data_IF_209977677280
#
_entry.id   IF_209977677280
#
_cell.length_a   1.000
_cell.length_b   1.000
_cell.length_c   1.000
_cell.angle_alpha   90.00
_cell.angle_beta   90.00
_cell.angle_gamma   90.00
#
_symmetry.space_group_name_H-M   'P 1'
#
loop_
_entity.id
_entity.type
_entity.pdbx_description
1 polymer ?
#
# COMPACT_ATOMS: atom_id res chain seq x y z
N UNK A 1 -8.11 -3.77 19.03
CA UNK A 1 -7.52 -4.38 17.85
C UNK A 1 -7.12 -4.15 16.72
N UNK A 2 -6.17 -4.22 16.37
CA UNK A 2 -5.73 -3.13 14.92
C UNK A 2 -5.78 -4.35 14.45
N UNK A 3 -7.09 -4.36 12.92
CA UNK A 3 -7.18 -5.26 11.90
C UNK A 3 -7.00 -4.51 11.10
N UNK A 4 -6.53 -5.31 9.85
CA UNK A 4 -6.20 -4.81 8.32
C UNK A 4 -7.00 -5.40 7.40
N UNK A 5 -8.23 -5.05 6.95
CA UNK A 5 -9.00 -5.62 5.86
C UNK A 5 -8.82 -5.26 4.25
N UNK A 6 -7.91 -5.99 3.23
CA UNK A 6 -7.46 -5.64 2.13
C UNK A 6 -9.16 -6.07 0.77
N UNK A 7 -9.10 -5.15 -0.23
CA UNK A 7 -10.33 -6.24 -0.84
C UNK A 7 -9.35 -7.06 -1.56
N UNK A 8 -9.92 -8.08 -1.88
CA UNK A 8 -9.68 -9.43 -2.42
C UNK A 8 -9.12 -9.70 -3.66
N UNK A 9 -9.05 -8.48 -4.67
CA UNK A 9 -8.85 -8.43 -5.68
C UNK A 9 -9.02 -7.63 -6.50
N UNK A 10 -8.39 -7.02 -7.57
CA UNK A 10 -8.68 -5.77 -8.40
C UNK A 10 -8.05 -6.47 -9.67
N UNK A 11 -8.67 -6.10 -10.68
CA UNK A 11 -8.68 -6.34 -11.87
C UNK A 11 -8.63 -5.01 -13.27
N UNK A 12 -7.50 -4.55 -14.64
CA UNK A 12 -7.65 -3.59 -14.78
C UNK A 12 -6.95 -4.18 -16.42
N UNK A 13 -7.37 -3.75 -17.22
CA UNK A 13 -6.52 -3.63 -18.30
C UNK A 13 -5.11 -3.57 -18.67
N UNK A 14 -4.20 -3.96 -19.36
CA UNK A 14 -2.89 -2.93 -19.82
C UNK A 14 -3.46 -1.40 -20.18
N UNK A 15 -2.37 -0.70 -19.68
CA UNK A 15 -2.56 1.13 -19.72
C UNK A 15 -3.52 1.75 -19.00
N UNK A 16 -4.68 1.03 -18.30
CA UNK A 16 -5.24 1.65 -17.66
C UNK A 16 -4.75 1.75 -15.89
N UNK A 17 -6.16 2.22 -15.27
CA UNK A 17 -5.19 2.23 -13.92
C UNK A 17 -6.12 1.46 -12.79
N UNK A 18 -5.74 0.88 -12.02
CA UNK A 18 -5.76 -0.16 -10.69
C UNK A 18 -5.96 0.90 -9.54
N UNK A 19 -6.71 0.43 -8.27
CA UNK A 19 -6.67 1.30 -7.10
C UNK A 19 -7.19 0.01 -6.24
N UNK A 20 -5.87 -0.57 -5.45
CA UNK A 20 -6.04 -1.00 -4.13
C UNK A 20 -6.42 -0.32 -2.77
N UNK A 21 -6.86 -0.82 -1.71
CA UNK A 21 -7.37 -0.69 -0.86
C UNK A 21 -7.47 -1.19 0.63
N UNK A 22 -6.45 -0.77 1.49
CA UNK A 22 -5.98 -1.18 3.09
C UNK A 22 -6.99 -0.44 3.62
N UNK A 23 -7.95 -1.33 4.60
CA UNK A 23 -8.24 -0.89 5.27
C UNK A 23 -8.51 -1.36 6.81
N UNK A 24 -8.40 -0.05 8.30
CA UNK A 24 -7.79 0.21 9.40
C UNK A 24 -9.25 -0.24 10.09
N UNK A 25 -9.47 -1.23 10.76
CA UNK A 25 -10.37 -1.59 12.01
C UNK A 25 -10.33 -0.35 13.06
N UNK A 26 -9.62 0.43 13.32
CA UNK A 26 -9.69 1.70 14.35
C UNK A 26 -10.05 2.73 14.38
N UNK A 27 -10.38 3.59 15.20
CA UNK A 27 -10.73 4.46 15.77
C UNK A 27 -9.24 5.92 15.79
N UNK A 28 -8.17 4.94 15.99
CA UNK A 28 -7.11 5.77 15.61
C UNK A 28 -6.53 5.53 14.67
N UNK A 29 -7.07 5.16 13.53
CA UNK A 29 -6.22 4.90 12.36
C UNK A 29 -5.13 6.48 11.91
N UNK A 30 -5.22 7.34 12.31
CA UNK A 30 -4.57 8.21 12.29
C UNK A 30 -3.24 8.51 12.48
N UNK A 31 -2.83 7.36 13.44
CA UNK A 31 -1.38 7.41 14.16
C UNK A 31 -0.80 5.90 13.73
N UNK A 32 -1.32 5.50 12.42
CA UNK A 32 -0.78 4.79 11.29
C UNK A 32 -0.75 4.87 9.76
N UNK A 33 0.98 3.89 9.76
CA UNK A 33 1.48 4.59 8.40
C UNK A 33 1.55 2.86 7.75
N UNK A 34 0.93 2.53 6.52
CA UNK A 34 0.74 1.08 5.99
C UNK A 34 1.54 0.98 4.63
N UNK A 35 2.40 0.18 5.00
CA UNK A 35 3.49 -0.25 3.71
C UNK A 35 2.67 -1.05 2.75
N UNK A 36 3.34 -1.34 1.68
CA UNK A 36 2.44 -2.17 0.29
C UNK A 36 3.55 -2.61 0.24
N UNK A 37 3.35 -3.99 -0.14
CA UNK A 37 4.62 -4.97 -0.58
C UNK A 37 3.93 -6.09 -1.83
N UNK A 38 4.47 -5.71 -2.57
CA UNK A 38 4.31 -6.51 -4.10
C UNK A 38 4.99 -8.48 -4.03
N UNK A 39 4.34 -8.67 -4.33
CA UNK A 39 5.07 -10.28 -4.43
C UNK A 39 4.07 -11.09 -5.82
N UNK A 40 5.40 -11.53 -6.89
CA UNK A 40 5.13 -12.29 -7.95
C UNK A 40 4.98 -13.75 -7.29
N UNK A 41 4.51 -15.07 -7.78
CA UNK A 41 4.78 -16.38 -7.47
C UNK A 41 6.25 -16.57 -7.40
N UNK A 42 6.23 -17.31 -6.32
CA UNK A 42 7.45 -17.56 -5.69
C UNK A 42 8.59 -17.10 -5.67
N UNK A 43 8.16 -15.56 -5.07
CA UNK A 43 9.17 -14.66 -4.97
C UNK A 43 9.17 -14.26 -3.67
N UNK A 44 9.68 -13.28 -2.80
CA UNK A 44 9.84 -12.76 -1.52
C UNK A 44 9.13 -11.87 -2.02
N UNK A 45 7.74 -10.82 -0.78
CA UNK A 45 7.50 -9.52 -0.96
C UNK A 45 8.68 -8.58 -0.66
N UNK A 46 8.42 -8.04 -2.49
CA UNK A 46 9.12 -6.46 -2.35
C UNK A 46 8.15 -5.36 -2.17
N UNK A 47 9.21 -4.16 -1.38
CA UNK A 47 8.79 -3.45 -0.50
C UNK A 47 7.71 -2.17 -1.68
N UNK A 48 7.13 -1.64 -1.41
CA UNK A 48 6.76 -0.83 -2.69
C UNK A 48 6.39 0.85 -2.24
N UNK A 49 6.07 0.71 -1.17
CA UNK A 49 5.67 2.36 -0.42
C UNK A 49 4.88 2.22 0.74
N UNK A 50 5.66 3.07 1.52
CA UNK A 50 4.56 3.91 2.68
C UNK A 50 3.41 4.89 2.58
N UNK A 51 2.58 4.53 2.99
CA UNK A 51 1.14 5.60 3.08
C UNK A 51 0.99 6.12 4.07
N UNK A 52 0.95 7.62 4.86
CA UNK A 52 0.41 8.01 5.98
C UNK A 52 -1.18 8.05 6.24
N UNK A 53 -1.60 8.91 7.24
CA UNK A 53 -2.66 9.28 7.54
C UNK A 53 -3.03 10.62 6.47
N UNK A 54 -2.23 11.44 6.58
CA UNK A 54 -2.51 12.55 5.38
C UNK A 54 -2.31 12.44 4.00
N UNK A 55 -1.93 11.04 3.69
CA UNK A 55 -2.35 10.37 2.39
C UNK A 55 -0.40 11.15 1.85
N UNK A 56 0.12 11.64 2.47
CA UNK A 56 1.73 11.51 2.15
C UNK A 56 2.27 10.06 2.14
N UNK A 57 3.50 10.02 0.87
CA UNK A 57 3.72 8.68 0.81
C UNK A 57 5.34 8.80 0.13
N UNK A 58 6.01 7.69 0.28
CA UNK A 58 7.30 7.51 -0.20
C UNK A 58 7.37 5.99 -0.74
N UNK A 59 8.32 6.02 -1.94
CA UNK A 59 8.27 4.67 -3.06
C UNK A 59 9.43 4.14 -2.45
N UNK A 60 9.80 2.52 -2.41
CA UNK A 60 10.64 2.31 -2.34
C UNK A 60 11.72 2.57 -3.48
N UNK A 61 13.05 1.32 -3.46
CA UNK A 61 13.60 1.94 -4.55
C UNK A 61 13.39 0.77 -6.01
N UNK A 62 13.60 1.70 -7.26
CA UNK A 62 13.57 1.50 -8.28
C UNK A 62 11.69 1.10 -8.75
N UNK A 63 10.94 2.03 -7.79
CA UNK A 63 9.42 1.69 -7.95
C UNK A 63 8.92 2.40 -8.77
N UNK A 64 8.09 2.46 -9.79
CA UNK A 64 8.27 3.51 -10.96
C UNK A 64 7.05 4.44 -10.84
N UNK A 65 6.94 5.67 -11.82
CA UNK A 65 6.51 6.68 -10.81
C UNK A 65 5.03 6.10 -11.38
N UNK A 66 4.51 5.34 -12.08
CA UNK A 66 2.79 5.35 -12.20
C UNK A 66 2.29 4.80 -11.04
N UNK A 67 3.03 4.33 -9.66
CA UNK A 67 2.59 3.94 -8.22
C UNK A 67 2.38 5.59 -7.48
N UNK A 68 1.24 4.94 -6.67
CA UNK A 68 1.18 6.18 -6.26
C UNK A 68 0.02 6.20 -5.01
N UNK A 69 0.48 7.19 -3.66
CA UNK A 69 -0.33 6.34 -2.34
C UNK A 69 -1.73 7.85 -2.19
N UNK A 70 -2.51 7.14 -1.54
CA UNK A 70 -3.34 7.88 -0.90
C UNK A 70 -4.36 7.43 -0.12
N UNK A 71 -4.89 8.47 0.98
CA UNK A 71 -5.78 8.14 2.22
C UNK A 71 -7.06 9.03 2.22
N UNK A 72 -8.57 8.13 2.91
CA UNK A 72 -8.86 8.22 3.38
C UNK A 72 -10.24 7.97 4.86
N UNK A 73 -9.72 8.69 5.57
CA UNK A 73 -9.84 8.57 7.21
C UNK A 73 -9.30 6.56 6.96
N UNK A 74 -9.97 5.95 7.50
CA UNK A 74 -9.44 4.61 7.69
C UNK A 74 -9.06 3.74 6.56
N UNK A 75 -8.69 4.26 5.30
CA UNK A 75 -8.24 3.93 4.11
C UNK A 75 -7.23 4.36 3.85
N UNK A 76 -6.45 3.73 3.42
CA UNK A 76 -4.72 3.48 2.91
C UNK A 76 -5.22 2.97 1.47
N UNK A 77 -4.53 3.84 0.14
CA UNK A 77 -4.78 3.28 -0.72
C UNK A 77 -3.49 3.38 -1.73
N UNK A 78 -3.28 2.06 -2.53
CA UNK A 78 -2.39 1.59 -3.66
C UNK A 78 -2.84 1.73 -4.94
N UNK A 79 -2.66 3.21 -5.54
CA UNK A 79 -3.33 3.58 -6.94
C UNK A 79 -1.79 2.86 -8.18
N UNK A 80 -2.17 2.21 -9.27
CA UNK A 80 -1.30 1.95 -10.03
C UNK A 80 -1.99 2.48 -11.81
N UNK A 81 -1.17 3.51 -12.43
CA UNK A 81 -1.53 4.15 -13.66
C UNK A 81 -1.06 3.36 -14.64
N UNK A 82 -1.51 3.59 -15.88
CA UNK A 82 -0.79 2.90 -16.88
C UNK A 82 -0.42 1.54 -16.76
N UNK A 83 -0.79 0.36 -16.12
CA UNK A 83 -0.47 -0.87 -15.80
C UNK A 83 -0.13 -1.51 -16.56
N UNK A 84 1.26 -2.13 -16.45
CA UNK A 84 1.90 -3.07 -17.21
C UNK A 84 1.77 -4.57 -17.05
N UNK A 85 2.36 -5.59 -17.41
CA UNK A 85 2.16 -6.91 -17.29
C UNK A 85 3.48 -7.76 -16.04
N UNK A 86 4.47 -6.47 -15.86
CA UNK A 86 4.65 -6.91 -14.51
C UNK A 86 4.27 -6.59 -13.42
N UNK A 87 3.25 -5.60 -13.06
CA UNK A 87 2.31 -5.11 -11.90
C UNK A 87 1.10 -6.23 -12.11
N UNK A 88 1.02 -7.09 -12.16
CA UNK A 88 0.49 -8.82 -11.94
C UNK A 88 1.22 -9.45 -10.93
N UNK A 89 0.70 -9.05 -9.68
CA UNK A 89 0.84 -9.71 -8.64
C UNK A 89 0.10 -9.89 -7.19
N UNK A 90 0.34 -10.68 -6.16
CA UNK A 90 -0.12 -10.37 -5.07
C UNK A 90 0.07 -9.01 -4.40
N UNK A 91 -1.02 -7.78 -3.86
CA UNK A 91 -0.34 -6.71 -3.19
C UNK A 91 -0.58 -7.17 -1.87
N UNK A 92 -0.03 -6.90 -0.96
CA UNK A 92 -0.37 -7.20 0.51
C UNK A 92 0.01 -5.71 1.06
N UNK A 93 -1.21 -5.32 1.86
CA UNK A 93 -0.86 -4.39 3.27
C UNK A 93 -0.38 -4.53 4.69
N UNK A 94 0.44 -4.09 4.98
CA UNK A 94 1.05 -3.86 6.58
C UNK A 94 1.00 -2.58 7.22
N UNK A 95 0.54 -3.00 8.85
CA UNK A 95 1.48 -1.84 9.65
C UNK A 95 2.66 -1.64 9.62
N UNK A 96 3.27 0.01 8.97
CA UNK A 96 4.40 0.37 9.35
C UNK A 96 4.84 0.19 10.49
N UNK A 97 5.58 -0.63 11.34
CA UNK A 97 6.02 -0.38 12.64
C UNK A 97 5.71 1.14 13.37
N UNK A 98 5.26 0.94 14.31
CA UNK A 98 4.89 2.54 15.22
C UNK A 98 6.47 3.33 15.34
N UNK A 99 6.55 4.45 14.44
CA UNK A 99 7.49 5.54 14.71
C UNK A 99 7.50 5.83 15.66
N UNK A 100 7.20 5.37 17.31
CA UNK A 100 7.49 6.00 18.32
C UNK A 100 8.70 6.23 18.77
N UNK A 101 9.05 7.41 18.14
CA UNK A 101 10.34 7.94 18.41
C UNK A 101 10.82 7.64 20.44
N UNK A 102 11.77 6.49 20.43
CA UNK A 102 12.72 6.43 21.35
C UNK A 102 13.75 6.19 20.70
N UNK A 103 14.67 7.21 20.61
CA UNK A 103 15.58 7.16 20.38
C UNK A 103 16.20 7.51 21.73
N UNK A 104 15.71 6.29 23.09
CA UNK A 104 17.19 6.80 24.04
C UNK A 104 18.00 5.79 24.04
#
# INVERSE_FOLDING_TARGET
QLVLTQSPSASASLGASAKLTCTLSSDQHSSYTIGWYQQHPDKAPKYVMYVNSDGSHSKGDGIPDRFSGSSSGAHRYLSISNIQPEDEADYICGVGGTISGQYQ
#
